data_IF_652280327948
#
_entry.id   IF_652280327948
#
_cell.length_a   1.000
_cell.length_b   1.000
_cell.length_c   1.000
_cell.angle_alpha   90.00
_cell.angle_beta   90.00
_cell.angle_gamma   90.00
#
_symmetry.space_group_name_H-M   'P 1'
#
loop_
_entity.id
_entity.type
_entity.pdbx_description
1 polymer ?
#
# COMPACT_ATOMS: atom_id res chain seq x y z
N UNK A 1 6.62 -5.46 -9.42
CA UNK A 1 6.50 -3.94 -9.43
C UNK A 1 5.56 -3.38 -10.38
N UNK A 2 4.92 -2.87 -9.60
CA UNK A 2 3.56 -2.46 -10.53
C UNK A 2 3.02 -1.07 -10.94
N UNK A 3 4.70 -0.20 -10.98
CA UNK A 3 4.11 0.82 -11.11
C UNK A 3 5.23 1.90 -12.00
N UNK A 4 5.09 2.78 -12.83
CA UNK A 4 5.55 3.97 -13.59
C UNK A 4 7.06 3.84 -12.47
N UNK A 5 6.91 4.32 -11.64
CA UNK A 5 8.34 4.00 -10.90
C UNK A 5 9.30 2.80 -11.25
N UNK A 6 8.80 1.71 -11.42
CA UNK A 6 10.00 0.55 -11.77
C UNK A 6 11.02 0.97 -12.40
N UNK A 7 11.03 2.24 -12.99
CA UNK A 7 12.56 2.13 -13.76
C UNK A 7 13.29 2.80 -13.09
N UNK A 8 12.93 4.01 -11.81
CA UNK A 8 13.70 4.39 -11.08
C UNK A 8 14.94 3.38 -10.07
N UNK A 9 13.89 2.55 -9.81
CA UNK A 9 14.69 1.29 -9.22
C UNK A 9 15.40 0.00 -9.66
N UNK A 10 15.54 0.24 -10.75
CA UNK A 10 16.73 0.01 -11.42
C UNK A 10 17.58 0.27 -11.84
N UNK A 11 17.99 1.58 -11.76
CA UNK A 11 18.84 2.31 -12.22
C UNK A 11 18.38 3.27 -13.42
N UNK A 12 17.91 2.82 -14.06
CA UNK A 12 16.92 3.48 -15.20
C UNK A 12 16.66 4.44 -15.32
N UNK A 13 16.70 5.74 -16.44
CA UNK A 13 16.53 6.95 -15.76
C UNK A 13 15.00 6.57 -15.98
N UNK A 14 13.97 8.34 -15.59
CA UNK A 14 12.73 8.42 -15.06
C UNK A 14 12.16 8.09 -16.86
N UNK A 15 11.11 6.99 -16.54
CA UNK A 15 9.98 7.22 -18.26
C UNK A 15 10.19 8.39 -18.84
N UNK A 16 9.92 9.32 -18.56
CA UNK A 16 9.35 10.53 -19.07
C UNK A 16 10.43 11.20 -20.04
N UNK A 17 11.80 10.95 -19.41
CA UNK A 17 12.77 11.05 -20.01
C UNK A 17 13.69 10.10 -21.51
N UNK A 18 12.69 8.59 -21.20
CA UNK A 18 13.06 7.87 -22.08
C UNK A 18 12.37 7.04 -22.74
N UNK A 19 11.00 7.16 -22.81
CA UNK A 19 9.71 6.83 -23.47
C UNK A 19 9.90 6.95 -24.95
N UNK A 20 10.47 8.11 -25.39
CA UNK A 20 10.44 8.55 -26.54
C UNK A 20 11.97 7.80 -27.29
N UNK A 21 12.33 7.42 -26.56
CA UNK A 21 13.92 6.54 -27.06
C UNK A 21 13.87 5.53 -27.22
N UNK A 22 13.13 4.38 -26.33
CA UNK A 22 13.26 3.23 -26.44
C UNK A 22 12.02 2.39 -26.76
N UNK A 23 11.36 1.92 -27.60
CA UNK A 23 10.42 1.05 -27.78
C UNK A 23 9.76 -0.16 -26.73
N UNK A 24 9.38 0.02 -26.07
CA UNK A 24 8.84 -0.92 -24.92
C UNK A 24 7.41 -0.43 -25.14
N UNK A 25 6.19 -1.47 -24.88
CA UNK A 25 5.08 -1.70 -24.04
C UNK A 25 5.67 -1.16 -22.76
N UNK A 26 4.30 -0.37 -22.30
CA UNK A 26 4.22 -0.19 -20.31
C UNK A 26 3.11 -1.52 -20.10
N UNK A 27 3.43 -1.99 -19.22
CA UNK A 27 1.93 -3.27 -18.70
C UNK A 27 2.20 -2.80 -16.96
N UNK A 28 0.77 -2.12 -16.50
CA UNK A 28 0.56 -2.09 -15.43
C UNK A 28 -0.01 -2.99 -14.56
N UNK A 29 0.18 -2.97 -13.19
CA UNK A 29 0.22 -4.64 -12.71
C UNK A 29 0.44 -3.87 -10.73
N UNK A 30 -0.82 -3.72 -10.38
CA UNK A 30 -1.15 -2.95 -9.38
C UNK A 30 -0.69 -3.58 -8.11
N UNK A 31 0.32 -2.88 -6.72
CA UNK A 31 0.76 -3.52 -5.91
C UNK A 31 -0.45 -3.87 -5.12
N UNK A 32 -1.69 -3.13 -4.94
CA UNK A 32 -3.18 -3.67 -4.45
C UNK A 32 -4.24 -3.06 -5.26
N UNK A 33 -5.53 -3.17 -4.59
CA UNK A 33 -6.60 -2.31 -5.02
C UNK A 33 -6.89 -1.19 -4.98
N UNK A 34 -7.39 -0.27 -5.99
CA UNK A 34 -7.31 0.86 -5.97
C UNK A 34 -8.86 1.10 -5.42
N UNK A 35 -8.60 2.13 -4.09
CA UNK A 35 -9.90 2.25 -3.85
C UNK A 35 -10.13 3.52 -4.14
N UNK A 36 -9.38 4.08 -4.27
CA UNK A 36 -9.09 5.83 -4.18
C UNK A 36 -8.66 6.21 -5.36
N UNK A 37 -9.34 7.95 -5.53
CA UNK A 37 -9.38 8.37 -7.20
C UNK A 37 -7.72 9.08 -7.26
N UNK A 38 -7.32 8.16 -8.51
CA UNK A 38 -5.49 8.65 -8.30
C UNK A 38 -5.44 8.90 -9.74
N UNK A 39 -6.82 9.80 -10.46
CA UNK A 39 -6.22 10.14 -12.16
C UNK A 39 -4.77 10.23 -12.23
N UNK A 40 -4.17 10.98 -11.60
CA UNK A 40 -2.88 11.68 -12.61
C UNK A 40 -1.69 10.63 -12.33
N UNK A 41 -2.12 9.29 -11.20
CA UNK A 41 -1.22 8.26 -10.97
C UNK A 41 -1.36 7.72 -12.19
N UNK A 42 -2.53 7.40 -12.72
CA UNK A 42 -2.97 5.82 -12.99
C UNK A 42 -3.57 6.20 -14.30
N UNK A 43 -3.28 7.91 -15.18
CA UNK A 43 -3.92 8.08 -16.60
C UNK A 43 -3.49 7.27 -17.54
N UNK A 44 -3.72 6.60 -18.54
CA UNK A 44 -3.05 6.03 -19.54
C UNK A 44 -1.66 6.95 -20.21
N UNK A 45 -2.01 8.20 -20.41
CA UNK A 45 -1.33 9.14 -21.46
C UNK A 45 -0.15 9.39 -20.31
N UNK A 46 -0.27 9.45 -19.31
CA UNK A 46 1.46 9.44 -18.61
C UNK A 46 2.60 8.67 -19.14
N UNK A 47 2.17 7.19 -19.04
CA UNK A 47 2.83 6.51 -19.36
C UNK A 47 3.13 5.32 -20.73
N UNK A 48 1.94 6.06 -21.22
CA UNK A 48 1.51 5.25 -22.25
C UNK A 48 1.41 3.90 -22.19
N UNK A 49 0.55 3.69 -21.08
CA UNK A 49 0.02 2.25 -20.69
C UNK A 49 -0.60 1.48 -21.81
N UNK A 50 -0.34 0.84 -22.37
CA UNK A 50 -0.52 -0.28 -23.06
C UNK A 50 -1.64 -1.12 -22.72
N UNK A 51 -1.30 -1.66 -21.64
CA UNK A 51 -2.03 -3.05 -20.93
C UNK A 51 -2.52 -2.69 -19.20
N UNK A 52 -3.52 -2.50 -18.62
CA UNK A 52 -3.49 -2.73 -17.30
C UNK A 52 -4.30 -3.60 -16.65
N UNK A 53 -3.82 -4.47 -15.75
CA UNK A 53 -4.72 -5.65 -14.91
C UNK A 53 -5.71 -4.93 -14.20
N UNK A 54 -6.34 -4.93 -14.15
CA UNK A 54 -7.75 -4.79 -12.89
C UNK A 54 -7.89 -5.60 -11.95
N UNK A 55 -7.70 -5.77 -10.77
CA UNK A 55 -8.06 -6.13 -9.79
C UNK A 55 -9.42 -7.03 -9.22
N UNK A 56 -10.40 -5.38 -9.71
CA UNK A 56 -11.97 -5.51 -9.40
C UNK A 56 -13.06 -5.28 -10.66
N UNK A 57 -14.07 -5.54 -11.35
CA UNK A 57 -14.67 -4.78 -11.77
C UNK A 57 -15.15 -3.73 -11.35
N UNK A 58 -14.98 -3.26 -10.38
CA UNK A 58 -14.99 -1.85 -9.52
C UNK A 58 -13.97 -1.14 -10.40
N UNK A 59 -12.66 -1.46 -10.15
CA UNK A 59 -11.72 -0.57 -10.45
C UNK A 59 -11.41 -0.52 -12.14
N UNK A 60 -12.06 -1.74 -12.97
CA UNK A 60 -12.43 -1.93 -14.24
C UNK A 60 -13.50 -0.69 -15.11
N UNK A 61 -14.45 -0.64 -14.14
CA UNK A 61 -15.71 0.46 -14.21
C UNK A 61 -14.99 1.95 -13.93
N UNK A 62 -14.20 2.38 -13.12
CA UNK A 62 -13.70 3.56 -12.59
C UNK A 62 -12.56 4.21 -13.34
N UNK A 63 -11.46 3.01 -13.85
CA UNK A 63 -10.52 3.21 -14.80
C UNK A 63 -11.22 3.56 -16.63
N UNK A 64 -12.20 2.65 -16.52
CA UNK A 64 -12.91 3.15 -17.95
C UNK A 64 -13.33 4.47 -17.79
N UNK A 65 -13.40 5.47 -16.73
CA UNK A 65 -14.25 6.97 -16.77
C UNK A 65 -13.53 7.79 -17.73
N UNK A 66 -13.70 8.51 -18.40
CA UNK A 66 -12.84 9.61 -19.11
C UNK A 66 -11.55 10.19 -19.23
N UNK A 67 -11.32 10.19 -17.76
CA UNK A 67 -10.35 10.94 -17.01
C UNK A 67 -9.36 10.35 -16.88
N UNK A 68 -9.41 8.62 -17.28
CA UNK A 68 -8.25 8.03 -17.02
C UNK A 68 -7.44 7.73 -18.59
N UNK A 69 -8.13 8.41 -19.55
CA UNK A 69 -8.01 8.31 -21.02
C UNK A 69 -7.70 6.68 -21.72
N UNK A 70 -8.79 5.84 -21.00
CA UNK A 70 -8.61 4.36 -21.27
C UNK A 70 -9.81 4.33 -21.87
N UNK A 71 -10.58 5.36 -22.79
CA UNK A 71 -11.97 5.29 -23.46
C UNK A 71 -10.88 5.07 -24.72
N UNK A 72 -11.99 3.90 -25.86
CA UNK A 72 -11.95 3.47 -27.09
C UNK A 72 -10.38 2.42 -27.55
N UNK A 73 -10.29 2.13 -26.00
CA UNK A 73 -8.72 1.57 -25.83
C UNK A 73 -8.93 0.19 -24.93
N UNK A 74 -9.03 -1.07 -26.04
CA UNK A 74 -8.86 -2.46 -25.20
C UNK A 74 -7.31 -3.19 -24.07
N UNK A 75 -7.90 -1.88 -23.25
CA UNK A 75 -5.85 -1.69 -22.58
C UNK A 75 -6.37 -2.43 -21.05
N UNK A 76 -7.77 -2.37 -20.43
CA UNK A 76 -8.68 -2.24 -19.41
C UNK A 76 -8.52 -3.76 -19.14
N UNK A 77 -7.83 -5.01 -18.52
CA UNK A 77 -8.11 -6.03 -18.58
C UNK A 77 -8.22 -6.79 -17.09
N UNK A 78 -9.80 -7.07 -16.60
CA UNK A 78 -9.82 -7.96 -15.33
C UNK A 78 -9.65 -9.01 -15.19
N UNK A 79 -8.41 -9.57 -14.15
CA UNK A 79 -7.66 -10.70 -13.96
C UNK A 79 -7.72 -11.07 -12.40
N UNK A 80 -8.11 -10.11 -11.09
CA UNK A 80 -8.03 -10.56 -10.39
C UNK A 80 -6.43 -9.94 -10.19
N UNK A 81 -6.03 -10.34 -8.97
CA UNK A 81 -4.60 -9.55 -7.93
C UNK A 81 -3.86 -11.02 -8.36
N UNK A 82 -3.25 -11.30 -9.20
CA UNK A 82 -2.58 -12.68 -9.23
C UNK A 82 -1.63 -13.49 -8.13
N UNK A 83 -1.37 -12.27 -7.31
CA UNK A 83 -0.56 -13.09 -6.10
C UNK A 83 -1.83 -13.36 -4.85
N UNK A 84 -2.82 -12.93 -5.26
CA UNK A 84 -3.97 -13.96 -4.15
C UNK A 84 -4.14 -15.54 -4.45
N UNK A 85 -4.03 -15.91 -5.75
CA UNK A 85 -3.84 -17.02 -6.20
C UNK A 85 -3.07 -18.10 -5.26
N UNK A 86 -1.79 -17.66 -4.94
CA UNK A 86 -0.54 -18.36 -4.10
C UNK A 86 -1.05 -18.28 -2.56
N UNK A 87 -2.37 -17.63 -2.09
CA UNK A 87 -3.03 -17.75 -1.02
C UNK A 87 -2.99 -19.49 -0.16
N UNK A 88 -2.74 -19.76 0.98
CA UNK A 88 -3.87 -20.97 1.34
C UNK A 88 -4.03 -20.45 2.95
N UNK A 89 -4.72 -21.01 3.25
CA UNK A 89 -5.52 -20.75 4.66
C UNK A 89 -4.86 -21.95 5.50
N UNK A 90 -3.95 -21.27 6.55
CA UNK A 90 -3.46 -21.87 7.59
C UNK A 90 -3.48 -21.47 8.49
N UNK A 91 -4.89 -21.23 9.22
CA UNK A 91 -5.08 -20.61 10.26
C UNK A 91 -4.30 -20.64 12.00
N UNK A 92 -3.33 -19.75 11.93
CA UNK A 92 -1.72 -20.13 12.74
C UNK A 92 -3.21 -19.25 14.57
N UNK A 93 -4.15 -19.59 14.43
CA UNK A 93 -5.01 -19.11 15.80
C UNK A 93 -4.05 -17.46 16.20
N UNK A 94 -4.22 -16.43 15.09
CA UNK A 94 -3.34 -15.22 15.75
C UNK A 94 -4.50 -14.23 14.93
N UNK A 95 -4.63 -12.86 15.91
CA UNK A 95 -5.19 -12.14 15.65
C UNK A 95 -4.00 -10.77 15.21
N UNK A 96 -3.92 -10.25 13.98
CA UNK A 96 -3.24 -9.56 13.71
C UNK A 96 -3.59 -7.90 13.68
N UNK A 97 -3.00 -7.23 14.14
CA UNK A 97 -3.58 -5.75 14.28
C UNK A 97 -2.28 -5.56 13.57
N UNK A 98 -2.52 -4.72 13.03
CA UNK A 98 -1.47 -3.78 11.90
C UNK A 98 -1.62 -2.73 11.36
N UNK A 99 -1.94 -1.56 11.83
CA UNK A 99 -2.83 0.12 12.05
C UNK A 99 -1.62 0.54 10.85
N UNK A 100 -2.82 1.54 9.62
CA UNK A 100 -1.73 2.24 8.97
C UNK A 100 -1.27 3.45 9.90
N UNK A 101 0.27 3.54 9.31
CA UNK A 101 1.06 4.30 10.29
C UNK A 101 0.22 6.12 9.71
N UNK A 102 0.52 6.85 10.82
CA UNK A 102 0.49 8.52 10.42
C UNK A 102 1.30 9.57 9.97
N UNK A 103 1.58 10.56 9.72
CA UNK A 103 2.54 11.25 9.33
C UNK A 103 3.52 11.99 10.35
N UNK A 104 2.19 11.92 11.67
CA UNK A 104 2.84 12.59 12.95
C UNK A 104 3.40 11.94 13.93
N UNK A 105 2.83 10.15 13.86
CA UNK A 105 3.65 9.24 14.34
C UNK A 105 4.98 9.25 14.72
N UNK A 106 5.98 9.64 13.22
CA UNK A 106 7.36 9.40 13.85
C UNK A 106 8.23 10.90 12.95
N UNK A 107 9.25 11.40 13.44
CA UNK A 107 9.38 12.61 13.26
C UNK A 107 10.42 12.05 11.77
N UNK A 108 10.17 12.91 10.77
CA UNK A 108 10.69 12.93 9.42
C UNK A 108 11.95 13.31 9.67
N UNK A 109 13.47 12.10 9.42
CA UNK A 109 14.75 12.67 9.58
C UNK A 109 15.80 12.44 8.15
N UNK A 110 16.32 13.40 7.05
CA UNK A 110 16.81 13.45 5.90
C UNK A 110 17.73 12.61 6.03
N UNK A 111 18.22 11.74 5.67
CA UNK A 111 19.44 11.42 5.36
C UNK A 111 19.91 10.64 3.76
N UNK A 112 21.26 10.89 3.77
CA UNK A 112 22.03 10.22 2.49
C UNK A 112 21.64 9.02 2.22
N UNK A 113 20.83 8.12 2.76
CA UNK A 113 19.93 7.09 2.18
C UNK A 113 18.47 7.07 1.97
N UNK A 114 18.21 8.09 1.94
CA UNK A 114 16.78 8.79 2.02
C UNK A 114 15.99 9.40 3.20
N UNK A 115 14.86 9.21 3.05
CA UNK A 115 13.93 9.79 4.12
C UNK A 115 13.34 8.60 5.43
N UNK A 116 14.17 8.71 6.32
CA UNK A 116 13.96 8.03 7.64
C UNK A 116 13.55 9.04 8.91
N UNK A 117 12.74 8.04 9.65
CA UNK A 117 11.94 8.06 10.61
C UNK A 117 12.30 8.44 11.86
N UNK A 118 12.45 9.22 12.87
CA UNK A 118 13.03 9.49 14.09
C UNK A 118 11.87 9.14 15.09
N UNK A 119 12.34 8.84 16.59
CA UNK A 119 11.61 8.71 18.01
C UNK A 119 11.10 9.94 17.78
N UNK A 120 9.39 10.35 18.14
CA UNK A 120 8.50 11.33 18.28
C UNK A 120 8.27 11.11 20.09
N UNK A 121 8.94 11.86 20.92
CA UNK A 121 8.40 12.18 22.08
C UNK A 121 7.25 12.26 22.74
N UNK A 122 6.15 13.31 21.41
CA UNK A 122 4.99 13.28 21.72
C UNK A 122 4.38 12.25 21.45
N UNK A 123 4.78 11.26 20.33
CA UNK A 123 4.51 10.24 20.10
C UNK A 123 2.94 9.54 20.92
N UNK A 124 3.10 9.37 22.52
CA UNK A 124 1.88 8.69 23.19
C UNK A 124 1.00 10.14 23.48
N UNK A 125 1.19 11.37 23.03
CA UNK A 125 -0.01 12.69 23.01
C UNK A 125 -0.86 11.87 22.14
N UNK A 126 -0.63 11.35 21.38
CA UNK A 126 -1.11 11.22 19.76
C UNK A 126 -2.64 10.35 19.63
N UNK A 127 -3.66 10.65 19.22
CA UNK A 127 -4.88 10.31 19.10
C UNK A 127 -4.36 8.36 18.59
N UNK A 128 -3.31 8.18 17.47
CA UNK A 128 -2.56 7.24 17.42
C UNK A 128 -2.77 6.30 18.57
N UNK A 129 -1.68 6.44 19.31
CA UNK A 129 -1.19 5.89 20.24
C UNK A 129 -2.09 5.58 20.84
N UNK A 130 -2.80 6.60 21.23
CA UNK A 130 -4.28 6.05 22.54
C UNK A 130 -5.19 5.31 22.05
N UNK A 131 -6.06 5.75 20.44
CA UNK A 131 -6.54 4.22 20.26
C UNK A 131 -6.06 2.90 20.18
N UNK A 132 -4.94 3.01 19.53
CA UNK A 132 -4.05 1.38 19.47
C UNK A 132 -3.62 0.99 21.20
N UNK A 133 -3.39 1.99 21.90
CA UNK A 133 -2.90 1.33 22.88
C UNK A 133 -4.38 0.89 23.94
N UNK A 134 -5.02 1.85 23.35
CA UNK A 134 -6.68 0.92 24.25
C UNK A 134 -6.73 -0.29 23.61
N UNK A 135 -6.73 -0.80 22.64
CA UNK A 135 -7.41 -1.57 21.76
C UNK A 135 -6.57 -2.86 22.25
N UNK A 136 -5.30 -2.92 22.33
CA UNK A 136 -4.33 -3.95 22.50
C UNK A 136 -4.37 -4.26 23.89
N UNK A 137 -4.97 -3.23 25.02
CA UNK A 137 -5.12 -3.60 26.13
C UNK A 137 -6.83 -3.67 26.58
N UNK A 138 -7.44 -3.81 25.65
CA UNK A 138 -8.55 -4.09 26.05
C UNK A 138 -9.07 -5.46 27.07
N UNK A 139 -9.56 -5.75 27.87
CA UNK A 139 -9.73 -6.95 28.72
C UNK A 139 -10.69 -7.73 27.51
N UNK A 140 -11.89 -7.22 27.16
CA UNK A 140 -12.79 -7.78 26.53
C UNK A 140 -12.41 -8.25 25.06
N UNK A 141 -11.24 -7.90 24.37
CA UNK A 141 -10.66 -8.23 23.16
C UNK A 141 -9.50 -9.42 23.98
N UNK A 142 -8.98 -9.20 24.75
CA UNK A 142 -8.10 -10.34 25.46
C UNK A 142 -8.86 -11.38 25.68
N UNK A 143 -9.95 -11.22 26.79
CA UNK A 143 -10.41 -12.49 26.84
C UNK A 143 -11.27 -13.41 25.77
N UNK A 144 -11.76 -12.59 25.23
CA UNK A 144 -12.17 -13.70 24.03
C UNK A 144 -11.34 -13.48 23.19
N UNK A 145 -10.02 -13.54 22.97
CA UNK A 145 -8.75 -14.18 22.07
C UNK A 145 -8.45 -15.43 23.10
N UNK A 146 -8.65 -15.27 24.35
CA UNK A 146 -7.91 -16.34 25.04
C UNK A 146 -9.17 -17.59 24.92
N UNK A 147 -10.25 -17.33 24.83
CA UNK A 147 -11.28 -18.07 25.11
C UNK A 147 -11.37 -18.89 23.98
N UNK A 148 -11.37 -17.94 22.87
CA UNK A 148 -11.40 -19.00 21.57
C UNK A 148 -9.49 -19.57 20.73
N UNK A 149 -9.02 -19.36 22.09
CA UNK A 149 -7.84 -20.04 21.46
C UNK A 149 -6.37 -19.37 20.42
N UNK A 150 -7.04 -17.61 20.94
CA UNK A 150 -6.31 -17.35 19.47
C UNK A 150 -5.00 -15.98 20.28
N UNK A 151 -4.22 -16.04 20.26
CA UNK A 151 -3.10 -15.05 19.90
C UNK A 151 -2.97 -13.76 19.39
N UNK A 152 -3.08 -12.57 20.33
CA UNK A 152 -3.03 -10.88 19.59
C UNK A 152 -1.63 -10.83 19.12
N UNK A 153 -1.77 -10.26 18.10
CA UNK A 153 -0.24 -10.03 17.67
C UNK A 153 -0.20 -8.43 16.82
N UNK A 154 0.36 -7.73 17.71
CA UNK A 154 0.36 -5.93 17.44
C UNK A 154 1.83 -5.62 16.40
N UNK A 155 1.69 -5.60 14.77
CA UNK A 155 2.55 -5.30 14.20
C UNK A 155 2.76 -3.57 14.02
N UNK A 156 3.66 -2.88 13.90
CA UNK A 156 4.32 -1.80 14.01
C UNK A 156 4.46 -1.38 12.14
N UNK A 157 4.13 -0.86 11.68
CA UNK A 157 4.29 -0.14 10.12
C UNK A 157 6.17 0.66 10.36
N UNK A 158 6.53 -0.42 9.81
CA UNK A 158 8.90 0.26 9.98
C UNK A 158 8.65 1.39 9.54
N UNK A 159 7.70 2.73 9.53
CA UNK A 159 8.12 3.76 9.63
C UNK A 159 7.83 4.33 11.06
N UNK A 160 6.86 3.67 12.23
CA UNK A 160 6.69 3.69 13.47
C UNK A 160 7.70 2.93 14.03
N UNK A 161 8.68 2.16 13.29
CA UNK A 161 9.36 1.54 14.28
C UNK A 161 10.13 1.73 15.69
N UNK A 162 10.59 3.06 15.48
CA UNK A 162 11.24 3.61 16.64
C UNK A 162 10.30 4.28 17.85
N UNK A 163 8.95 3.94 17.35
CA UNK A 163 8.17 3.90 18.80
C UNK A 163 8.03 2.26 19.81
N UNK A 164 8.66 1.32 19.01
CA UNK A 164 8.10 0.24 19.35
C UNK A 164 7.75 0.10 21.12
N UNK A 165 8.72 0.75 21.87
CA UNK A 165 8.87 0.94 23.26
C UNK A 165 8.36 1.53 24.07
N UNK A 166 7.05 2.35 22.93
CA UNK A 166 5.93 3.51 23.62
C UNK A 166 4.95 1.94 24.13
N UNK A 167 4.42 1.05 23.04
CA UNK A 167 3.09 0.19 23.20
C UNK A 167 2.91 -0.71 24.44
#
# INVERSE_FOLDING_TARGET
>A
NSTVFAFNNYGLPNSSYVRDLVDFHVCCVQHGMSVQKIAVAQNRLRDNTRLYFCASKYELENLSKPIYDYEGYDALKLTGVPRYDGLKNDDKKQIMISPTWRMQAAVPVRTSEGEQRDYNPLFKESTYFQVFNALINDKRLIEAAKQYGYRIKYVLHPIVSAQVDDF
#
